data_IF_331964782767
#
_entry.id   IF_331964782767
#
_cell.length_a   1.000
_cell.length_b   1.000
_cell.length_c   1.000
_cell.angle_alpha   90.00
_cell.angle_beta   90.00
_cell.angle_gamma   90.00
#
_symmetry.space_group_name_H-M   'P 1'
#
loop_
_entity.id
_entity.type
_entity.pdbx_description
1 polymer ?
#
# COMPACT_ATOMS: atom_id res chain seq x y z
N UNK A 1 17.98 -11.92 -19.66
CA UNK A 1 17.49 -10.79 -17.88
C UNK A 1 18.02 -10.00 -18.16
N UNK A 2 17.04 -8.50 -18.31
CA UNK A 2 17.24 -7.49 -17.91
C UNK A 2 17.71 -6.82 -16.81
N UNK A 3 18.34 -6.66 -16.10
CA UNK A 3 18.51 -5.95 -14.88
C UNK A 3 18.07 -5.05 -14.65
N UNK A 4 17.15 -4.57 -14.01
CA UNK A 4 16.10 -3.43 -13.73
C UNK A 4 16.63 -3.16 -12.01
N UNK A 5 17.30 -1.84 -11.88
CA UNK A 5 17.56 -1.14 -10.80
C UNK A 5 17.31 -1.46 -9.53
N UNK A 6 17.07 -1.83 -8.41
CA UNK A 6 15.78 -1.71 -7.12
C UNK A 6 15.14 -3.10 -7.21
N UNK A 7 15.04 -3.95 -8.30
CA UNK A 7 14.67 -5.04 -8.29
C UNK A 7 15.92 -6.39 -8.11
N UNK A 8 15.22 -7.20 -6.67
CA UNK A 8 16.13 -8.55 -6.83
C UNK A 8 15.51 -9.51 -7.68
N UNK A 9 14.51 -9.32 -8.37
CA UNK A 9 13.85 -10.36 -9.53
C UNK A 9 13.12 -9.36 -10.63
N UNK A 10 13.16 -9.18 -11.49
CA UNK A 10 12.49 -8.70 -12.44
C UNK A 10 10.69 -10.07 -12.85
N UNK A 11 11.29 -10.98 -12.39
CA UNK A 11 9.72 -12.16 -13.00
C UNK A 11 9.86 -12.93 -11.29
N UNK A 12 8.80 -12.85 -10.94
CA UNK A 12 8.51 -13.28 -9.59
C UNK A 12 6.96 -14.63 -10.20
N UNK A 13 7.19 -15.68 -9.48
CA UNK A 13 6.27 -16.75 -9.91
C UNK A 13 5.71 -17.11 -11.26
N UNK A 14 6.58 -16.41 -12.34
CA UNK A 14 6.03 -16.57 -13.84
C UNK A 14 5.60 -15.01 -14.12
N UNK A 15 5.14 -14.27 -13.07
CA UNK A 15 4.62 -12.66 -14.05
C UNK A 15 5.68 -11.84 -13.93
N UNK A 16 5.98 -11.33 -15.44
CA UNK A 16 7.69 -9.91 -14.87
C UNK A 16 6.40 -8.41 -14.54
N UNK A 17 7.36 -7.83 -13.60
CA UNK A 17 6.96 -6.80 -12.85
C UNK A 17 6.02 -5.79 -13.86
N UNK A 18 6.37 -5.35 -15.00
CA UNK A 18 5.86 -4.88 -16.56
C UNK A 18 3.99 -5.40 -16.20
N UNK A 19 4.24 -6.48 -15.55
CA UNK A 19 2.31 -7.40 -16.06
C UNK A 19 1.15 -6.85 -14.52
N UNK A 20 2.14 -6.00 -13.60
CA UNK A 20 1.38 -5.31 -12.71
C UNK A 20 0.42 -4.73 -12.97
N UNK A 21 -1.02 -3.46 -12.92
CA UNK A 21 -2.05 -3.31 -13.36
C UNK A 21 -2.10 -2.67 -12.30
N UNK A 22 -1.79 -1.19 -11.90
CA UNK A 22 -2.76 -0.36 -11.25
C UNK A 22 -4.07 -0.15 -11.21
N UNK A 23 -5.44 -0.52 -10.76
CA UNK A 23 -6.67 -0.03 -11.05
C UNK A 23 -7.50 0.59 -10.12
N UNK A 24 -7.50 0.79 -8.93
CA UNK A 24 -7.77 1.65 -8.17
C UNK A 24 -6.40 2.19 -6.64
N UNK A 25 -6.76 3.15 -6.40
CA UNK A 25 -5.89 3.87 -5.44
C UNK A 25 -7.32 4.87 -4.18
N UNK A 26 -6.52 4.60 -2.80
CA UNK A 26 -7.62 5.48 -2.49
C UNK A 26 -6.46 6.45 -1.54
N UNK A 27 -6.90 7.49 -1.33
CA UNK A 27 -6.11 8.57 0.35
C UNK A 27 -7.38 9.31 0.75
N UNK A 28 -6.75 10.12 1.68
CA UNK A 28 -7.50 11.13 2.02
C UNK A 28 -6.81 12.06 2.45
N UNK A 29 -5.99 12.76 1.74
CA UNK A 29 -5.42 14.37 1.39
C UNK A 29 -6.09 14.51 -0.09
N UNK A 30 -6.90 16.11 0.89
CA UNK A 30 -7.67 17.13 -0.69
C UNK A 30 -6.56 16.97 -1.66
N UNK A 31 -5.55 17.14 -1.92
CA UNK A 31 -4.40 17.70 -2.93
C UNK A 31 -4.21 16.26 -3.71
N UNK A 32 -4.88 14.79 -3.31
CA UNK A 32 -4.33 13.93 -3.95
C UNK A 32 -5.59 13.51 -4.57
N UNK A 33 -6.68 13.08 -3.76
CA UNK A 33 -8.28 13.03 -4.51
C UNK A 33 -8.61 13.31 -5.45
N UNK A 34 -9.35 12.64 -6.55
CA UNK A 34 -9.65 12.56 -8.03
C UNK A 34 -8.47 13.29 -8.82
N UNK A 35 -7.14 13.15 -8.23
CA UNK A 35 -6.17 13.27 -9.21
C UNK A 35 -5.56 11.97 -9.67
N UNK A 36 -4.94 12.02 -10.97
CA UNK A 36 -4.12 10.62 -11.76
C UNK A 36 -3.10 9.96 -10.91
N UNK A 37 -2.71 8.59 -10.65
CA UNK A 37 -2.46 8.20 -9.50
C UNK A 37 -1.00 8.74 -9.75
N UNK A 38 -0.68 8.50 -11.09
CA UNK A 38 0.51 9.00 -11.29
C UNK A 38 1.25 10.28 -11.08
N UNK A 39 0.20 11.63 -11.07
CA UNK A 39 0.72 12.49 -10.53
C UNK A 39 0.33 12.82 -8.64
N UNK A 40 -0.68 12.17 -8.22
CA UNK A 40 -0.95 11.69 -6.75
C UNK A 40 0.00 11.48 -5.91
N UNK A 41 0.50 10.39 -6.23
CA UNK A 41 2.02 10.15 -5.94
C UNK A 41 3.60 10.95 -5.44
N UNK A 42 3.22 12.16 -6.60
CA UNK A 42 4.70 13.48 -6.45
C UNK A 42 3.37 14.47 -5.42
N UNK A 43 2.34 14.38 -5.00
CA UNK A 43 0.91 15.67 -4.57
C UNK A 43 1.88 15.69 -3.16
N UNK A 44 1.50 16.94 -2.50
CA UNK A 44 1.18 17.02 -1.15
C UNK A 44 2.64 16.91 -0.49
N UNK A 45 2.66 17.06 0.98
CA UNK A 45 3.70 16.13 1.56
C UNK A 45 4.89 15.04 1.02
N UNK A 46 5.46 15.26 0.86
CA UNK A 46 6.15 13.82 0.06
C UNK A 46 8.01 14.25 0.98
N UNK A 47 8.08 12.67 1.26
CA UNK A 47 9.56 12.55 1.82
C UNK A 47 10.48 11.81 0.40
N UNK A 48 9.89 10.90 -0.64
CA UNK A 48 11.00 10.70 -1.34
C UNK A 48 11.36 11.09 -2.35
N UNK A 49 12.41 11.31 -2.87
CA UNK A 49 13.25 12.23 -4.14
C UNK A 49 12.64 11.42 -5.45
N UNK A 50 12.13 12.21 -6.29
CA UNK A 50 11.33 12.05 -7.68
C UNK A 50 12.70 11.21 -8.49
N UNK A 51 13.00 10.35 -9.11
CA UNK A 51 14.14 9.88 -10.06
C UNK A 51 13.29 9.17 -11.04
N UNK A 52 12.28 9.16 -11.02
CA UNK A 52 11.28 8.92 -12.38
C UNK A 52 10.11 9.38 -12.95
N UNK A 53 10.08 9.56 -14.47
CA UNK A 53 8.59 10.47 -14.16
C UNK A 53 7.76 8.78 -14.76
N UNK A 54 6.09 9.18 -14.45
CA UNK A 54 5.54 8.13 -14.15
C UNK A 54 4.37 8.17 -15.08
N UNK A 55 4.17 7.81 -16.30
CA UNK A 55 3.04 7.54 -16.95
C UNK A 55 1.88 7.89 -16.61
N UNK A 56 0.94 8.78 -16.99
CA UNK A 56 -0.45 8.48 -16.71
C UNK A 56 -0.83 7.17 -16.96
N UNK A 57 -1.41 6.71 -15.22
CA UNK A 57 -2.56 5.57 -15.41
C UNK A 57 -3.73 5.92 -15.82
N UNK A 58 -4.57 7.12 -15.73
CA UNK A 58 -6.04 6.85 -15.88
C UNK A 58 -6.55 6.60 -15.13
N UNK A 59 -5.94 5.99 -13.81
CA UNK A 59 -6.65 5.59 -12.20
C UNK A 59 -6.67 6.96 -11.64
N UNK A 60 -8.16 7.01 -11.16
CA UNK A 60 -8.07 8.61 -10.03
C UNK A 60 -7.61 7.83 -8.52
N UNK A 61 -7.46 9.00 -7.78
CA UNK A 61 -7.23 8.64 -6.33
C UNK A 61 -8.51 8.91 -5.85
N UNK A 62 -9.28 7.65 -5.58
CA UNK A 62 -10.52 7.93 -5.00
C UNK A 62 -10.20 8.11 -3.27
N UNK A 63 -11.49 9.05 -2.44
CA UNK A 63 -11.82 9.48 -1.32
C UNK A 63 -11.86 7.82 -0.43
N UNK A 64 -11.22 7.72 0.68
CA UNK A 64 -10.17 6.47 1.02
C UNK A 64 -11.60 7.34 2.86
N UNK A 65 -11.57 5.73 3.74
CA UNK A 65 -11.70 6.56 5.51
C UNK A 65 -10.86 7.01 5.50
N UNK A 66 -10.66 7.66 6.40
CA UNK A 66 -9.71 8.46 7.27
C UNK A 66 -9.06 7.45 8.51
N UNK A 67 -10.05 6.81 9.45
CA UNK A 67 -9.57 6.23 10.57
C UNK A 67 -8.49 6.93 11.25
N UNK A 68 -7.56 6.55 11.46
CA UNK A 68 -6.32 7.20 12.46
C UNK A 68 -5.00 7.19 11.25
N UNK A 69 -5.05 7.35 10.07
CA UNK A 69 -4.18 7.99 9.21
C UNK A 69 -3.47 8.85 9.18
N UNK A 70 -4.11 9.94 9.73
CA UNK A 70 -3.08 11.13 9.88
C UNK A 70 -2.58 11.87 11.11
N UNK A 71 -2.47 11.27 12.38
CA UNK A 71 -1.68 11.21 13.50
C UNK A 71 -1.88 12.57 14.12
N UNK A 72 -1.36 12.88 15.18
CA UNK A 72 -1.09 14.15 15.63
C UNK A 72 -0.45 14.84 14.46
N UNK A 73 0.85 14.82 13.70
CA UNK A 73 1.73 15.72 12.94
C UNK A 73 0.96 15.70 11.97
N UNK A 74 0.40 14.77 10.63
CA UNK A 74 -0.22 14.90 9.82
C UNK A 74 -1.51 15.26 9.73
N UNK A 75 -2.13 15.67 10.57
CA UNK A 75 -3.16 16.75 10.57
C UNK A 75 -2.94 18.19 10.34
N UNK A 76 -1.85 18.80 10.53
CA UNK A 76 -1.47 20.28 10.69
C UNK A 76 -1.23 20.30 9.70
N UNK A 77 -0.79 19.77 8.54
CA UNK A 77 0.14 19.69 7.09
C UNK A 77 -0.62 19.42 6.00
N UNK A 78 -1.64 18.19 6.28
CA UNK A 78 -2.36 17.50 5.37
C UNK A 78 -3.99 18.30 5.85
N UNK A 79 -4.65 18.80 4.92
CA UNK A 79 -5.98 18.82 4.49
C UNK A 79 -6.73 17.46 3.78
N UNK A 80 -7.56 17.57 5.09
CA UNK A 80 -8.65 15.91 4.39
C UNK A 80 -9.36 16.59 2.78
N UNK A 81 -9.15 15.76 2.08
CA UNK A 81 -10.54 15.91 1.09
C UNK A 81 -11.84 16.04 1.68
N UNK A 82 -12.69 17.09 1.16
CA UNK A 82 -14.44 17.23 0.97
C UNK A 82 -15.21 16.27 0.33
N UNK A 83 -14.64 15.55 -0.22
CA UNK A 83 -15.57 14.29 -1.16
C UNK A 83 -15.54 13.53 0.08
N UNK A 84 -16.74 12.50 -0.50
CA UNK A 84 -17.51 11.32 0.28
C UNK A 84 -16.36 10.31 0.24
N UNK A 85 -16.18 9.49 1.61
CA UNK A 85 -15.74 8.31 1.11
C UNK A 85 -15.82 7.17 0.55
N UNK A 86 -15.74 6.57 -0.49
CA UNK A 86 -16.05 5.47 -1.18
C UNK A 86 -16.42 4.14 -0.43
N UNK A 87 -17.45 3.51 -0.62
CA UNK A 87 -17.22 2.09 -0.65
C UNK A 87 -15.92 1.13 -1.29
N UNK A 88 -14.78 0.80 -0.20
CA UNK A 88 -13.90 0.34 -0.35
C UNK A 88 -13.51 -0.94 -1.22
N UNK A 89 -14.96 -1.86 -0.09
CA UNK A 89 -14.85 -3.14 -0.40
C UNK A 89 -15.92 -3.52 -2.24
N UNK A 90 -16.89 -2.39 -2.05
CA UNK A 90 -17.49 -2.56 -3.81
C UNK A 90 -16.58 -1.96 -4.92
N UNK A 91 -15.51 -0.90 -4.64
CA UNK A 91 -14.66 -0.49 -5.69
C UNK A 91 -13.82 -1.44 -5.88
N UNK A 92 -12.91 -2.54 -4.98
CA UNK A 92 -12.26 -4.03 -4.92
C UNK A 92 -13.16 -4.70 -5.68
N UNK A 93 -13.91 -4.88 -5.33
CA UNK A 93 -14.84 -6.15 -6.23
C UNK A 93 -15.32 -5.51 -7.51
N UNK A 94 -15.93 -4.69 -7.95
CA UNK A 94 -16.29 -3.76 -9.07
C UNK A 94 -14.68 -3.65 -9.91
N UNK A 95 -13.63 -3.40 -9.72
CA UNK A 95 -12.12 -3.34 -10.37
C UNK A 95 -11.75 -4.84 -10.75
N UNK A 96 -12.43 -6.33 -9.88
CA UNK A 96 -11.56 -7.25 -10.02
C UNK A 96 -10.08 -7.42 -9.55
N UNK A 97 -9.99 -6.75 -8.31
CA UNK A 97 -8.58 -6.42 -7.90
C UNK A 97 -8.30 -8.02 -7.34
N UNK A 98 -6.49 -8.00 -7.59
CA UNK A 98 -6.56 -9.47 -6.77
C UNK A 98 -5.24 -8.78 -5.65
N UNK A 99 -4.85 -7.81 -5.92
CA UNK A 99 -4.14 -7.65 -4.37
C UNK A 99 -4.63 -5.95 -3.95
N UNK A 100 -4.73 -6.01 -2.92
CA UNK A 100 -4.39 -4.90 -2.27
C UNK A 100 -2.90 -4.77 -1.39
N UNK A 101 -2.77 -3.56 -1.73
CA UNK A 101 -1.65 -2.93 -1.36
C UNK A 101 -1.30 -1.79 -0.29
N UNK A 102 -1.03 -2.17 1.13
CA UNK A 102 -1.14 -1.09 2.03
C UNK A 102 0.17 -0.21 2.12
N UNK A 103 0.10 1.04 1.99
CA UNK A 103 1.34 2.21 2.20
C UNK A 103 1.18 2.94 2.95
N UNK A 104 0.40 3.34 3.74
CA UNK A 104 -0.12 4.13 5.22
C UNK A 104 0.82 4.68 5.58
N UNK A 105 0.53 5.28 6.56
CA UNK A 105 1.47 6.29 7.35
C UNK A 105 1.82 5.43 7.99
N UNK A 106 3.44 5.42 9.16
CA UNK A 106 3.34 4.80 10.46
C UNK A 106 2.32 5.14 11.28
N UNK A 107 1.79 4.77 12.14
CA UNK A 107 1.21 4.66 13.09
C UNK A 107 -0.31 4.71 13.27
N UNK A 108 -0.94 4.38 11.14
CA UNK A 108 -2.30 3.94 10.62
C UNK A 108 -2.90 2.46 11.08
N UNK A 109 -2.96 2.41 12.29
CA UNK A 109 -2.68 0.90 13.03
C UNK A 109 -4.76 0.13 12.57
N UNK A 110 -5.29 1.34 12.99
CA UNK A 110 -6.55 1.26 12.84
C UNK A 110 -7.43 1.33 11.04
N UNK A 111 -6.68 1.91 10.27
CA UNK A 111 -7.09 2.06 9.24
C UNK A 111 -6.32 0.78 8.02
N UNK A 112 -4.83 0.82 8.79
CA UNK A 112 -4.27 -0.75 7.83
C UNK A 112 -5.49 -1.82 8.26
N UNK A 113 -5.62 -2.18 9.25
CA UNK A 113 -6.65 -3.11 10.02
C UNK A 113 -8.25 -3.47 9.10
N UNK A 114 -8.68 -1.71 8.89
CA UNK A 114 -9.89 -1.71 7.99
C UNK A 114 -9.67 -1.77 6.44
N UNK A 115 -8.53 -1.88 6.17
CA UNK A 115 -8.01 -2.33 4.58
C UNK A 115 -7.87 -3.50 4.36
N UNK A 116 -7.29 -4.35 5.44
CA UNK A 116 -6.97 -5.80 5.66
C UNK A 116 -8.35 -6.60 5.50
N UNK A 117 -9.27 -5.85 6.41
CA UNK A 117 -10.95 -6.70 6.52
C UNK A 117 -11.48 -6.06 5.10
N UNK A 118 -11.17 -5.53 4.57
CA UNK A 118 -11.88 -5.08 2.96
C UNK A 118 -11.26 -6.01 2.16
N UNK A 119 -9.85 -5.75 1.99
CA UNK A 119 -9.64 -7.03 1.45
C UNK A 119 -10.28 -8.80 1.47
N UNK A 120 -10.42 -8.57 2.75
CA UNK A 120 -10.64 -10.39 2.83
C UNK A 120 -12.55 -9.96 2.36
N UNK A 121 -13.49 -8.75 2.75
CA UNK A 121 -15.05 -9.19 2.41
C UNK A 121 -14.82 -8.90 0.99
N UNK A 122 -13.80 -8.42 0.28
CA UNK A 122 -13.65 -8.35 -1.17
C UNK A 122 -13.19 -9.39 -1.98
N UNK A 123 -12.45 -10.54 -1.60
CA UNK A 123 -12.10 -11.43 -1.81
C UNK A 123 -10.27 -11.06 -2.77
N UNK A 124 -9.82 -10.47 -2.27
CA UNK A 124 -8.04 -10.01 -2.38
C UNK A 124 -7.15 -10.44 -1.61
N UNK A 125 -6.12 -10.41 -2.15
CA UNK A 125 -4.84 -10.71 -1.46
C UNK A 125 -4.22 -9.41 -0.40
N UNK A 126 -3.61 -9.25 0.52
CA UNK A 126 -3.09 -8.28 1.19
C UNK A 126 -1.88 -8.09 1.60
N UNK A 127 -1.46 -7.19 0.71
CA UNK A 127 -0.12 -6.70 1.23
C UNK A 127 0.38 -5.91 2.41
N UNK A 128 0.70 -5.70 3.73
CA UNK A 128 1.21 -4.97 4.47
C UNK A 128 2.04 -4.17 4.20
N UNK A 129 2.58 -3.21 4.27
CA UNK A 129 4.32 -2.48 3.63
C UNK A 129 4.19 -1.91 4.97
N UNK A 130 3.63 -1.57 6.12
CA UNK A 130 4.09 -0.64 7.30
C UNK A 130 4.06 -1.68 8.47
N UNK A 131 4.71 -1.54 9.72
CA UNK A 131 4.99 -1.83 10.60
C UNK A 131 3.64 -1.67 11.57
N UNK A 132 2.48 -2.52 11.10
CA UNK A 132 1.47 -2.94 11.49
C UNK A 132 1.35 -4.57 12.06
N UNK A 133 1.23 -5.29 12.83
CA UNK A 133 1.24 -6.54 13.03
C UNK A 133 -0.12 -7.15 12.40
N UNK A 134 -0.12 -7.79 11.28
CA UNK A 134 -1.02 -8.01 10.70
C UNK A 134 -0.97 -9.77 10.25
N UNK A 135 0.05 -9.69 9.15
CA UNK A 135 0.53 -10.63 8.95
C UNK A 135 1.01 -11.67 9.72
N UNK A 136 1.69 -11.44 10.71
CA UNK A 136 2.00 -11.76 11.84
C UNK A 136 1.60 -12.17 13.22
N UNK A 137 0.12 -11.56 13.03
CA UNK A 137 -0.82 -11.56 13.85
C UNK A 137 -1.62 -12.88 13.69
N UNK A 138 -1.72 -13.79 14.53
CA UNK A 138 -2.42 -15.33 14.19
C UNK A 138 -3.85 -14.99 14.22
N UNK A 139 -4.42 -14.08 14.38
CA UNK A 139 -6.20 -14.23 14.61
C UNK A 139 -6.37 -13.48 12.89
N UNK A 140 -5.27 -12.65 12.18
CA UNK A 140 -5.61 -12.10 10.94
C UNK A 140 -4.96 -12.99 9.94
N UNK A 141 -3.82 -13.81 10.34
CA UNK A 141 -3.32 -14.78 9.61
C UNK A 141 -4.63 -16.18 9.40
N UNK A 142 -5.43 -16.31 10.63
CA UNK A 142 -6.52 -17.15 10.61
C UNK A 142 -7.63 -16.94 9.34
N UNK A 143 -7.64 -15.34 9.87
CA UNK A 143 -9.00 -14.98 8.66
C UNK A 143 -8.30 -14.98 7.61
N UNK A 144 -7.54 -14.73 7.44
CA UNK A 144 -7.05 -14.92 5.51
C UNK A 144 -7.27 -16.29 4.95
N UNK A 145 -6.37 -16.98 6.04
CA UNK A 145 -6.36 -18.88 5.90
C UNK A 145 -7.94 -19.17 5.62
N UNK A 146 -8.85 -19.05 6.58
CA UNK A 146 -10.12 -19.46 6.28
C UNK A 146 -10.80 -18.75 4.78
N UNK A 147 -10.27 -17.49 4.71
CA UNK A 147 -10.92 -17.07 3.25
C UNK A 147 -10.11 -17.68 2.34
N UNK A 148 -9.11 -18.33 2.59
CA UNK A 148 -8.28 -19.18 1.12
C UNK A 148 -7.54 -17.84 0.47
N UNK A 149 -7.37 -16.77 1.51
CA UNK A 149 -6.56 -15.72 0.59
C UNK A 149 -5.03 -14.97 1.22
N UNK A 150 -4.10 -14.88 0.38
CA UNK A 150 -2.99 -14.64 0.50
C UNK A 150 -2.87 -13.60 1.53
N UNK A 151 -1.82 -13.38 2.40
CA UNK A 151 -1.13 -12.14 3.03
C UNK A 151 0.21 -11.98 2.89
N UNK A 152 0.32 -10.86 3.42
CA UNK A 152 2.45 -10.66 2.93
C UNK A 152 2.37 -9.51 3.94
N UNK A 153 3.61 -9.13 4.72
CA UNK A 153 3.62 -8.30 5.81
C UNK A 153 4.54 -9.08 6.94
N UNK A 154 5.16 -8.06 8.02
CA UNK A 154 4.36 -6.90 8.03
C UNK A 154 5.75 -6.19 7.44
N UNK A 155 5.94 -4.88 7.14
CA UNK A 155 6.60 -3.66 6.62
C UNK A 155 7.31 -4.19 5.20
N UNK A 156 8.34 -3.13 5.22
CA UNK A 156 9.23 -3.29 4.12
C UNK A 156 10.57 -3.13 4.63
N UNK A 157 11.10 -3.94 3.92
CA UNK A 157 12.64 -4.25 4.49
C UNK A 157 13.71 -2.82 3.43
N UNK A 158 14.56 -1.96 4.23
CA UNK A 158 15.48 -1.53 3.75
C UNK A 158 16.51 -2.03 2.89
N UNK A 159 16.74 -1.96 1.89
CA UNK A 159 17.73 -2.76 0.98
C UNK A 159 19.09 -2.17 1.19
N UNK A 160 19.38 -0.98 1.62
CA UNK A 160 20.37 -0.36 2.19
C UNK A 160 20.46 0.30 3.42
N UNK A 161 20.73 -0.40 4.64
CA UNK A 161 20.43 0.84 5.89
C UNK A 161 20.47 -0.37 7.06
N UNK A 162 20.04 -0.46 8.41
CA UNK A 162 19.91 -1.18 9.32
C UNK A 162 19.75 -2.69 9.25
N UNK A 163 18.96 -3.52 8.44
CA UNK A 163 18.52 -4.72 8.08
C UNK A 163 20.01 -5.39 7.35
N UNK A 164 20.36 -4.66 6.65
CA UNK A 164 21.38 -5.44 5.55
C UNK A 164 22.66 -5.45 6.47
N UNK A 165 23.02 -4.25 6.75
CA UNK A 165 24.45 -3.75 8.33
C UNK A 165 24.08 -4.71 9.69
N UNK A 166 22.84 -4.75 10.26
CA UNK A 166 22.73 -5.75 10.91
C UNK A 166 22.78 -7.46 10.32
N UNK A 167 22.53 -7.74 9.73
CA UNK A 167 22.95 -9.08 9.31
C UNK A 167 24.10 -9.56 8.63
N UNK A 168 24.84 -8.16 8.40
CA UNK A 168 26.54 -8.68 8.08
C UNK A 168 26.82 -8.59 9.27
N UNK A 169 26.97 -7.62 10.11
CA UNK A 169 27.47 -7.30 11.40
C UNK A 169 27.06 -8.89 12.45
N UNK A 170 25.90 -9.16 12.99
CA UNK A 170 25.76 -10.15 13.16
C UNK A 170 26.36 -11.81 12.53
N UNK A 171 26.75 -11.37 11.65
CA UNK A 171 27.51 -12.60 10.39
C UNK A 171 28.79 -12.71 11.45
N UNK A 172 29.78 -11.80 11.70
CA UNK A 172 31.10 -11.88 12.57
C UNK A 172 31.28 -11.67 13.51
#
# INVERSE_FOLDING_TARGET
DQEIPGLMHAVVGGYHISSIKFVAAFDVDAKKVGLDLADAIWASENNTIKFSDVPKTGVPVLRGVTNDGLGKYYRETIKESDAPAVDVVQVLKDEQIDVLICYLPVGSEVAAKYYAQCAIDAGCAFVNALPVFIASDPVWEKKFADAGLPIVGDDIKSQVGATITHRIMAKL
#
